data_IF_984996773380
#
_entry.id   IF_984996773380
#
_cell.length_a   1.000
_cell.length_b   1.000
_cell.length_c   1.000
_cell.angle_alpha   90.00
_cell.angle_beta   90.00
_cell.angle_gamma   90.00
#
_symmetry.space_group_name_H-M   'P 1'
#
loop_
_entity.id
_entity.type
_entity.pdbx_description
1 polymer ?
#
# COMPACT_ATOMS: atom_id res chain seq x y z
N UNK A 1 34.35 -12.36 -8.09
CA UNK A 1 33.86 -10.43 -8.26
C UNK A 1 32.25 -10.44 -9.09
N UNK A 2 31.26 -10.47 -8.28
CA UNK A 2 29.97 -10.61 -9.12
C UNK A 2 30.01 -8.98 -9.63
N UNK A 3 28.48 -9.30 -10.55
CA UNK A 3 28.19 -7.74 -11.15
C UNK A 3 27.33 -7.39 -9.91
N UNK A 4 27.79 -5.77 -9.62
CA UNK A 4 26.83 -5.28 -8.24
C UNK A 4 25.70 -5.33 -8.94
N UNK A 5 24.92 -5.57 -7.96
CA UNK A 5 23.59 -5.91 -8.26
C UNK A 5 22.68 -4.31 -7.43
N UNK A 6 22.30 -3.55 -8.49
CA UNK A 6 21.59 -1.88 -8.16
C UNK A 6 19.82 -2.31 -7.97
N UNK A 7 19.57 -1.99 -6.91
CA UNK A 7 18.43 -2.08 -6.11
C UNK A 7 18.04 -0.50 -5.49
N UNK A 8 16.79 -0.33 -6.03
CA UNK A 8 16.24 0.81 -5.57
C UNK A 8 15.08 0.58 -4.46
N UNK A 9 15.80 1.02 -3.35
CA UNK A 9 14.98 0.87 -1.79
C UNK A 9 13.55 1.58 -1.66
N UNK A 10 12.64 1.82 -0.84
CA UNK A 10 11.29 2.28 -0.63
C UNK A 10 11.88 3.65 0.21
N UNK A 11 11.14 4.52 -0.52
CA UNK A 11 11.91 6.07 -0.55
C UNK A 11 12.89 6.81 -1.61
N UNK A 12 12.82 5.63 -2.48
CA UNK A 12 13.51 6.44 -4.00
C UNK A 12 15.03 5.99 -4.04
N UNK A 13 15.60 5.94 -2.30
CA UNK A 13 17.18 5.73 -2.63
C UNK A 13 17.80 4.58 -3.25
N UNK A 14 19.03 5.04 -4.28
CA UNK A 14 19.74 3.49 -4.41
C UNK A 14 20.62 3.00 -3.66
N UNK A 15 20.69 1.31 -3.47
CA UNK A 15 21.54 0.33 -2.88
C UNK A 15 22.15 -0.14 -4.15
N UNK A 16 23.50 -0.42 -3.74
CA UNK A 16 24.25 -0.94 -5.01
C UNK A 16 25.63 -1.36 -3.60
N UNK A 17 25.00 -3.10 -4.05
CA UNK A 17 26.19 -4.05 -3.02
C UNK A 17 26.92 -4.60 -4.21
N UNK A 18 27.48 -5.79 -3.92
CA UNK A 18 28.71 -7.13 -4.95
C UNK A 18 28.96 -8.10 -4.01
N UNK A 19 28.34 -7.83 -2.77
CA UNK A 19 28.10 -8.99 -1.57
C UNK A 19 27.42 -9.33 -1.74
N UNK A 20 27.41 -11.11 -1.81
CA UNK A 20 26.53 -11.94 -0.85
C UNK A 20 26.55 -12.74 -0.33
N UNK A 21 25.97 -14.04 -0.04
CA UNK A 21 25.77 -14.66 0.60
C UNK A 21 24.79 -15.79 0.80
N UNK A 22 24.49 -17.14 0.57
CA UNK A 22 24.04 -18.07 0.95
C UNK A 22 23.69 -18.40 2.18
N UNK A 23 22.22 -17.83 2.74
CA UNK A 23 21.74 -18.59 3.36
C UNK A 23 20.71 -19.54 3.93
N UNK A 24 20.35 -20.61 5.26
CA UNK A 24 19.67 -20.92 5.28
C UNK A 24 18.60 -20.18 5.94
N UNK A 25 17.50 -19.19 5.74
CA UNK A 25 16.69 -18.88 6.49
C UNK A 25 15.37 -19.35 7.09
N UNK A 26 15.40 -19.61 8.56
CA UNK A 26 14.06 -20.35 9.15
C UNK A 26 13.24 -18.93 9.49
N UNK A 27 11.88 -18.96 9.07
CA UNK A 27 10.70 -17.72 9.54
C UNK A 27 9.73 -18.39 10.87
N UNK A 28 9.98 -18.09 12.01
CA UNK A 28 9.23 -17.84 13.27
C UNK A 28 7.72 -17.84 12.68
N UNK A 29 6.94 -18.41 12.14
CA UNK A 29 5.03 -17.52 12.39
C UNK A 29 4.87 -18.16 13.47
N UNK A 30 3.30 -17.57 13.41
CA UNK A 30 1.81 -18.00 14.42
C UNK A 30 1.66 -20.04 14.27
N UNK A 31 1.93 -20.48 13.24
CA UNK A 31 1.45 -21.40 12.64
C UNK A 31 3.03 -22.63 12.48
N UNK A 32 3.60 -22.08 13.53
CA UNK A 32 4.82 -22.30 13.01
C UNK A 32 6.21 -22.18 12.35
N UNK A 33 7.37 -22.48 12.40
CA UNK A 33 8.66 -22.62 11.88
C UNK A 33 8.80 -22.67 9.91
N UNK A 34 8.50 -21.62 9.34
CA UNK A 34 8.82 -22.31 7.94
C UNK A 34 10.21 -21.79 7.22
N UNK A 35 10.95 -22.36 6.64
CA UNK A 35 11.92 -22.85 6.02
C UNK A 35 11.95 -23.07 4.12
N UNK A 36 12.94 -22.26 3.88
CA UNK A 36 13.23 -22.83 2.29
C UNK A 36 13.99 -24.25 2.15
N UNK A 37 13.82 -25.03 1.14
CA UNK A 37 14.51 -26.01 0.70
C UNK A 37 15.97 -26.06 0.15
N UNK A 38 16.36 -25.03 0.09
CA UNK A 38 17.55 -24.71 -0.36
C UNK A 38 18.10 -23.31 0.11
N UNK A 39 19.72 -23.24 0.87
CA UNK A 39 19.63 -21.92 0.74
C UNK A 39 19.42 -20.85 -0.59
N UNK A 40 19.08 -19.53 0.01
CA UNK A 40 19.34 -18.79 -0.69
C UNK A 40 19.83 -17.51 -0.92
N UNK A 41 20.14 -16.88 -1.98
CA UNK A 41 21.33 -15.63 -2.11
C UNK A 41 20.99 -14.59 -1.52
N UNK A 42 21.60 -14.45 -0.54
CA UNK A 42 21.19 -13.02 0.47
C UNK A 42 22.16 -11.83 0.30
N UNK A 43 21.53 -10.69 -0.43
CA UNK A 43 22.35 -9.35 -0.71
C UNK A 43 22.55 -8.88 1.30
N UNK A 44 24.32 -8.60 1.33
CA UNK A 44 24.15 -8.04 2.13
C UNK A 44 24.25 -6.21 1.77
N UNK A 45 23.63 -5.79 2.70
CA UNK A 45 23.47 -4.17 2.06
C UNK A 45 24.81 -3.40 3.72
N UNK A 46 25.29 -2.67 3.42
CA UNK A 46 25.96 -1.84 4.42
C UNK A 46 24.86 -1.04 4.59
N UNK A 47 23.78 -0.81 5.64
CA UNK A 47 23.12 0.24 6.16
C UNK A 47 23.04 0.49 7.68
N UNK A 48 22.38 1.29 8.65
CA UNK A 48 22.43 1.76 9.37
C UNK A 48 21.01 1.12 10.23
N UNK A 49 20.53 0.18 9.52
CA UNK A 49 19.42 -0.06 9.98
C UNK A 49 19.37 -1.59 9.68
N UNK A 50 18.55 -2.15 11.10
CA UNK A 50 18.99 -3.92 11.72
C UNK A 50 17.71 -4.83 10.85
N UNK A 51 17.28 -4.22 10.05
CA UNK A 51 16.10 -4.90 10.03
C UNK A 51 16.39 -5.55 8.46
N UNK A 52 15.71 -7.01 8.43
CA UNK A 52 15.81 -8.14 7.15
C UNK A 52 14.53 -7.88 6.38
N UNK A 53 14.96 -7.77 4.84
CA UNK A 53 14.11 -7.48 3.86
C UNK A 53 14.14 -8.92 3.36
N UNK A 54 12.78 -9.38 3.26
CA UNK A 54 12.28 -10.70 3.05
C UNK A 54 12.17 -10.30 0.98
N UNK A 55 12.63 -9.86 0.38
CA UNK A 55 12.13 -10.54 -1.13
C UNK A 55 11.08 -11.40 -1.31
N UNK A 56 10.30 -10.77 -2.71
CA UNK A 56 8.73 -11.31 -2.96
C UNK A 56 9.32 -13.15 -3.48
N UNK A 57 10.46 -13.58 -3.70
CA UNK A 57 10.74 -14.57 -4.49
C UNK A 57 11.13 -15.36 -3.08
N UNK A 58 11.94 -15.06 -2.44
CA UNK A 58 12.16 -15.63 -1.12
C UNK A 58 10.38 -16.17 -0.31
N UNK A 59 9.71 -15.27 -0.26
CA UNK A 59 8.28 -15.53 -0.12
C UNK A 59 7.76 -15.94 -0.36
N UNK A 60 7.54 -16.17 -2.00
CA UNK A 60 7.04 -17.30 -2.56
C UNK A 60 7.17 -18.57 -2.58
N UNK A 61 8.52 -18.39 -2.54
CA UNK A 61 9.39 -20.42 -1.81
C UNK A 61 8.85 -20.56 -0.45
N UNK A 62 8.52 -19.79 0.43
CA UNK A 62 8.16 -20.11 1.49
C UNK A 62 6.36 -20.29 1.36
N UNK A 63 5.95 -20.23 0.35
CA UNK A 63 4.35 -20.46 0.09
C UNK A 63 3.39 -19.40 0.46
N UNK A 64 4.43 -18.02 0.73
CA UNK A 64 3.86 -16.68 1.19
C UNK A 64 3.49 -16.02 -0.27
N UNK A 65 2.22 -15.88 -1.03
CA UNK A 65 2.29 -15.15 -1.97
C UNK A 65 1.35 -14.07 -1.42
N UNK A 66 1.77 -12.84 -1.19
CA UNK A 66 1.31 -11.68 -1.34
C UNK A 66 0.40 -11.24 -1.93
N UNK A 67 0.85 -11.50 -3.70
CA UNK A 67 -0.08 -10.33 -4.41
C UNK A 67 -2.04 -11.49 -4.46
N UNK A 68 -1.87 -13.15 -4.13
CA UNK A 68 -2.71 -13.39 -4.15
C UNK A 68 -3.50 -13.48 -2.92
N UNK A 69 -2.79 -13.13 -1.50
CA UNK A 69 -3.84 -12.69 -0.61
C UNK A 69 -4.28 -10.94 -0.88
N UNK A 70 -3.46 -10.74 -1.25
CA UNK A 70 -4.37 -9.01 -1.55
C UNK A 70 -5.83 -9.14 -2.41
N UNK A 71 -5.14 -9.66 -3.55
CA UNK A 71 -6.47 -10.26 -4.48
C UNK A 71 -7.89 -11.29 -3.83
N UNK A 72 -7.49 -11.66 -2.79
CA UNK A 72 -8.45 -12.30 -1.61
C UNK A 72 -9.37 -11.05 -1.25
N UNK A 73 -8.36 -10.07 -0.37
CA UNK A 73 -8.57 -8.66 -0.21
C UNK A 73 -9.80 -7.97 -1.30
N UNK A 74 -9.33 -7.77 -2.40
CA UNK A 74 -10.08 -6.82 -3.16
C UNK A 74 -11.27 -7.76 -3.68
N UNK A 75 -11.36 -8.94 -3.35
CA UNK A 75 -12.68 -9.43 -3.88
C UNK A 75 -13.56 -8.47 -3.55
N UNK A 76 -14.63 -8.21 -4.19
CA UNK A 76 -15.74 -7.35 -3.68
C UNK A 76 -16.60 -8.67 -2.31
N UNK A 77 -16.84 -8.74 -1.29
CA UNK A 77 -17.08 -9.40 -0.82
C UNK A 77 -18.83 -9.58 -1.45
N UNK A 78 -19.58 -10.38 -1.69
CA UNK A 78 -21.13 -10.34 -1.72
C UNK A 78 -21.70 -10.69 -0.33
N UNK A 79 -21.65 -8.90 0.51
CA UNK A 79 -22.59 -8.86 0.98
C UNK A 79 -23.70 -8.37 0.24
N UNK A 80 -24.66 -9.37 0.62
CA UNK A 80 -26.13 -8.84 0.50
C UNK A 80 -26.35 -8.11 1.34
N UNK A 81 -25.55 -7.45 2.16
CA UNK A 81 -25.66 -6.42 3.41
C UNK A 81 -26.18 -4.65 2.35
N UNK A 82 -27.56 -4.70 1.80
CA UNK A 82 -28.21 -3.52 1.78
C UNK A 82 -27.65 -2.42 2.28
N UNK A 83 -26.80 -1.97 1.34
CA UNK A 83 -26.24 -0.42 1.98
C UNK A 83 -27.22 0.36 2.53
N UNK A 84 -26.55 0.59 4.25
CA UNK A 84 -28.02 1.20 4.74
C UNK A 84 -27.87 3.01 4.71
N UNK A 85 -27.03 3.21 3.15
CA UNK A 85 -27.08 4.38 2.44
C UNK A 85 -27.71 4.55 0.88
N UNK A 86 -28.11 3.15 1.03
CA UNK A 86 -28.63 3.08 -0.81
C UNK A 86 -29.89 3.51 -0.90
N UNK A 87 -30.81 3.95 0.60
CA UNK A 87 -31.94 3.81 0.79
C UNK A 87 -31.98 5.78 1.64
N UNK A 88 -31.35 6.49 0.88
CA UNK A 88 -30.92 7.86 1.18
C UNK A 88 -32.11 8.58 0.59
N UNK A 89 -33.39 8.81 1.00
CA UNK A 89 -34.23 9.41 0.34
C UNK A 89 -33.30 10.48 -0.15
N UNK A 90 -33.18 11.25 -1.61
CA UNK A 90 -32.15 12.40 -1.69
C UNK A 90 -33.38 13.36 -1.10
N UNK A 91 -32.73 14.11 -0.05
CA UNK A 91 -33.51 14.97 0.31
C UNK A 91 -33.35 16.44 -0.60
N UNK A 92 -32.58 16.41 -1.74
CA UNK A 92 -32.39 17.30 -2.70
C UNK A 92 -33.66 17.40 -3.38
N UNK A 93 -35.20 17.54 -2.54
CA UNK A 93 -36.57 17.36 -3.06
C UNK A 93 -36.53 19.02 -3.79
N UNK A 94 -35.81 19.59 -3.79
CA UNK A 94 -35.48 20.95 -4.38
C UNK A 94 -34.42 21.60 -4.97
N UNK A 95 -34.50 22.04 -6.37
CA UNK A 95 -33.48 22.66 -7.03
C UNK A 95 -33.06 23.96 -6.01
N UNK A 96 -32.28 23.90 -5.99
CA UNK A 96 -31.36 24.88 -5.00
C UNK A 96 -31.86 26.68 -5.56
N UNK A 97 -32.29 27.22 -4.84
CA UNK A 97 -32.81 28.51 -5.18
C UNK A 97 -31.56 29.36 -5.51
N UNK A 98 -31.49 29.55 -6.79
CA UNK A 98 -30.18 30.20 -7.50
C UNK A 98 -30.88 31.56 -7.42
N UNK A 99 -31.43 32.11 -6.52
CA UNK A 99 -31.47 33.98 -6.57
C UNK A 99 -31.13 33.85 -4.97
N UNK A 100 -30.83 33.09 -4.27
CA UNK A 100 -30.60 33.31 -2.83
C UNK A 100 -29.54 32.90 -2.90
N UNK A 101 -28.87 32.09 -3.39
CA UNK A 101 -26.68 31.58 -3.97
C UNK A 101 -26.84 32.87 -4.61
N UNK A 102 -27.08 33.74 -5.22
CA UNK A 102 -26.11 34.60 -6.10
C UNK A 102 -26.35 36.25 -5.03
N UNK A 103 -27.24 36.31 -4.17
CA UNK A 103 -27.05 37.29 -3.17
C UNK A 103 -26.27 37.02 -2.18
N UNK A 104 -25.90 35.68 -1.58
CA UNK A 104 -24.79 35.49 -1.01
C UNK A 104 -23.53 35.77 -1.41
N UNK A 105 -23.56 35.14 -2.95
CA UNK A 105 -22.24 35.46 -3.61
C UNK A 105 -21.83 37.10 -3.81
N UNK A 106 -22.79 37.92 -4.22
CA UNK A 106 -22.94 38.99 -4.05
C UNK A 106 -22.12 39.61 -2.63
N UNK A 107 -22.64 39.60 -1.65
CA UNK A 107 -22.59 39.94 -0.49
C UNK A 107 -21.06 39.75 0.06
N UNK A 108 -20.35 38.48 -0.64
CA UNK A 108 -19.12 38.14 -0.46
C UNK A 108 -18.15 38.89 -1.23
N UNK A 109 -18.53 39.10 -2.53
CA UNK A 109 -18.01 40.03 -3.66
C UNK A 109 -18.01 41.15 -3.13
N UNK A 110 -18.69 42.14 -2.49
CA UNK A 110 -19.10 43.35 -1.94
C UNK A 110 -18.09 43.22 -0.55
N UNK A 111 -17.93 42.39 -0.12
CA UNK A 111 -16.57 42.58 1.59
C UNK A 111 -15.50 42.36 0.86
N UNK A 112 -15.11 41.41 -0.33
CA UNK A 112 -13.90 41.66 -0.60
C UNK A 112 -13.27 42.79 -1.64
N UNK A 113 -14.30 43.45 -1.58
CA UNK A 113 -13.65 44.92 -2.76
C UNK A 113 -13.47 46.09 -1.99
N UNK A 114 -13.79 45.62 -0.26
CA UNK A 114 -14.14 46.92 0.53
C UNK A 114 -13.00 46.69 1.58
N UNK A 115 -11.71 45.53 1.20
CA UNK A 115 -10.78 45.43 1.83
C UNK A 115 -9.64 46.31 0.77
#
# INVERSE_FOLDING_TARGET
MGKPIKCRAIGGHWVKDDRAVDLIIQIGTVAGIVEPQKPEECLLIESDDDEFIAGQDLLKVLGIDVDRLLEQLAQPTVDNEIDPYDVVDDKRTEPPDIVEILAELNKLLDDAIKE
#
